data_IF_952860804063
#
_entry.id   IF_952860804063
#
_cell.length_a   1.000
_cell.length_b   1.000
_cell.length_c   1.000
_cell.angle_alpha   90.00
_cell.angle_beta   90.00
_cell.angle_gamma   90.00
#
_symmetry.space_group_name_H-M   'P 1'
#
loop_
_entity.id
_entity.type
_entity.pdbx_description
1 polymer ?
#
# COMPACT_ATOMS: atom_id res chain seq x y z
N UNK A 1 -14.14 8.63 -12.94
CA UNK A 1 -13.11 7.99 -13.49
C UNK A 1 -12.33 8.88 -13.86
N UNK A 2 -11.05 9.93 -13.11
CA UNK A 2 -10.59 10.40 -14.10
C UNK A 2 -9.06 10.13 -14.31
N UNK A 3 -8.80 10.03 -15.85
CA UNK A 3 -7.11 9.33 -15.97
C UNK A 3 -6.67 11.03 -16.02
N UNK A 4 -5.44 10.98 -15.09
CA UNK A 4 -4.20 12.04 -15.80
C UNK A 4 -2.83 11.49 -16.75
N UNK A 5 -2.63 12.40 -16.97
CA UNK A 5 -1.22 11.86 -17.88
C UNK A 5 -0.39 10.95 -17.54
N UNK A 6 -0.40 10.56 -15.96
CA UNK A 6 0.17 9.45 -15.58
C UNK A 6 -0.32 8.13 -14.76
N UNK A 7 -1.53 8.58 -14.23
CA UNK A 7 -2.28 7.56 -12.99
C UNK A 7 -3.68 7.56 -13.46
N UNK A 8 -4.40 6.75 -12.83
CA UNK A 8 -5.71 6.66 -12.62
C UNK A 8 -6.38 7.05 -11.27
N UNK A 9 -7.14 8.34 -11.46
CA UNK A 9 -8.06 8.62 -10.16
C UNK A 9 -9.03 8.20 -10.25
N UNK A 10 -9.79 7.60 -8.80
CA UNK A 10 -11.23 7.48 -8.97
C UNK A 10 -11.56 8.16 -7.50
N UNK A 11 -12.84 8.59 -7.22
CA UNK A 11 -13.28 9.12 -6.45
C UNK A 11 -14.94 8.67 -6.25
N UNK A 12 -14.67 8.61 -4.73
CA UNK A 12 -16.12 7.92 -4.24
C UNK A 12 -16.24 8.70 -3.13
N UNK A 13 -17.70 8.13 -2.52
CA UNK A 13 -17.52 8.56 -0.79
C UNK A 13 -17.82 7.85 0.07
N UNK A 14 -16.37 7.82 0.86
CA UNK A 14 -16.19 6.55 1.34
C UNK A 14 -14.48 7.00 2.36
N UNK A 15 -14.45 6.65 3.35
CA UNK A 15 -13.06 6.90 4.25
C UNK A 15 -12.05 5.79 3.84
N UNK A 16 -12.66 4.58 2.58
CA UNK A 16 -11.00 4.19 1.91
C UNK A 16 -10.57 4.89 1.29
N UNK A 17 -9.25 4.40 1.10
CA UNK A 17 -8.48 4.55 -0.28
C UNK A 17 -7.73 3.54 -0.73
N UNK A 18 -7.78 2.60 -2.14
CA UNK A 18 -7.08 1.99 -2.02
C UNK A 18 -6.12 2.41 -3.15
N UNK A 19 -4.62 2.01 -3.41
CA UNK A 19 -3.45 2.63 -3.77
C UNK A 19 -2.61 1.60 -4.33
N UNK A 20 -2.17 1.98 -5.89
CA UNK A 20 -1.10 0.86 -6.70
C UNK A 20 -0.34 1.82 -6.84
N UNK A 21 1.04 1.14 -6.33
CA UNK A 21 2.34 2.40 -6.75
C UNK A 21 2.93 1.48 -8.06
N UNK A 22 2.33 -0.08 -8.18
CA UNK A 22 3.25 -0.82 -9.28
C UNK A 22 2.15 -1.34 -9.90
N UNK A 23 1.93 -1.01 -10.79
CA UNK A 23 0.77 -1.73 -11.62
C UNK A 23 0.72 -1.64 -13.24
N UNK A 24 2.45 -0.75 -13.42
CA UNK A 24 2.96 -0.72 -14.77
C UNK A 24 3.69 -1.57 -15.51
N UNK A 25 3.50 -2.93 -15.52
CA UNK A 25 4.10 -3.85 -15.87
C UNK A 25 5.21 -4.65 -14.63
N UNK A 26 4.62 -3.77 -14.13
CA UNK A 26 5.71 -4.59 -12.64
C UNK A 26 5.29 -5.45 -11.48
N UNK A 27 3.52 -5.35 -11.26
CA UNK A 27 2.69 -6.03 -10.61
C UNK A 27 1.34 -5.82 -11.55
N UNK A 28 1.36 -6.65 -12.43
CA UNK A 28 0.31 -7.26 -13.74
C UNK A 28 -0.32 -7.12 -12.98
N UNK A 29 -2.18 -6.71 -13.55
CA UNK A 29 -3.27 -6.30 -12.53
C UNK A 29 -3.64 -6.49 -11.32
N UNK A 30 -2.65 -5.47 -11.00
CA UNK A 30 -2.69 -4.83 -9.84
C UNK A 30 -3.93 -3.76 -9.61
N UNK A 31 -3.78 -2.92 -10.84
CA UNK A 31 -4.90 -2.35 -11.60
C UNK A 31 -6.58 -2.73 -11.24
N UNK A 32 -6.35 -4.03 -12.00
CA UNK A 32 -8.18 -4.89 -12.20
C UNK A 32 -8.37 -4.90 -10.23
N UNK A 33 -7.51 -5.39 -9.41
CA UNK A 33 -7.65 -5.93 -8.37
C UNK A 33 -8.24 -4.35 -7.65
N UNK A 34 -7.15 -3.37 -7.92
CA UNK A 34 -7.29 -2.37 -7.12
C UNK A 34 -8.92 -1.39 -7.41
N UNK A 35 -9.38 -1.34 -8.97
CA UNK A 35 -10.45 -1.35 -9.28
C UNK A 35 -11.89 -1.80 -8.68
N UNK A 36 -11.80 -3.05 -8.50
CA UNK A 36 -12.38 -3.72 -8.42
C UNK A 36 -12.69 -3.91 -6.55
N UNK A 37 -11.66 -3.78 -5.72
CA UNK A 37 -11.86 -3.67 -4.18
C UNK A 37 -12.78 -2.14 -4.16
N UNK A 38 -11.96 -1.18 -4.46
CA UNK A 38 -12.09 0.05 -4.54
C UNK A 38 -13.89 0.28 -5.14
N UNK A 39 -14.38 -0.21 -5.88
CA UNK A 39 -16.02 -0.53 -6.14
C UNK A 39 -16.72 -1.11 -5.31
N UNK A 40 -16.05 -1.90 -4.99
CA UNK A 40 -16.75 -2.85 -3.44
C UNK A 40 -16.95 -2.12 -2.35
N UNK A 41 -15.82 -1.40 -1.64
CA UNK A 41 -15.80 -0.26 -1.08
C UNK A 41 -16.05 1.10 -0.93
N UNK A 42 -16.66 1.19 -2.43
CA UNK A 42 -16.90 2.85 -2.62
C UNK A 42 -15.74 3.76 -2.37
N UNK A 43 -14.60 3.05 -2.52
CA UNK A 43 -13.60 3.87 -2.08
C UNK A 43 -12.90 5.24 -3.02
N UNK A 44 -12.20 5.72 -2.57
CA UNK A 44 -10.92 6.76 -3.55
C UNK A 44 -10.06 5.47 -3.74
N UNK A 45 -9.27 5.95 -5.32
CA UNK A 45 -8.70 5.09 -5.78
C UNK A 45 -7.38 5.55 -6.29
N UNK A 46 -6.39 5.51 -6.48
CA UNK A 46 -4.66 6.01 -7.03
C UNK A 46 -4.20 5.00 -7.54
N UNK A 47 -3.82 4.51 -9.35
CA UNK A 47 -3.30 3.85 -9.59
C UNK A 47 -2.32 4.02 -10.65
N UNK A 48 -1.30 4.14 -10.33
CA UNK A 48 0.24 4.69 -11.00
C UNK A 48 0.22 3.76 -12.46
N UNK A 49 -0.09 3.87 -13.67
CA UNK A 49 -0.13 3.21 -14.93
C UNK A 49 0.84 3.95 -15.50
N UNK A 50 1.83 4.47 -15.22
CA UNK A 50 2.90 4.88 -16.44
C UNK A 50 4.17 4.37 -15.63
N UNK A 51 4.69 4.34 -14.63
CA UNK A 51 6.00 4.47 -14.18
C UNK A 51 5.93 2.74 -13.21
N UNK A 52 7.67 2.40 -13.25
CA UNK A 52 8.16 1.44 -12.97
C UNK A 52 9.57 0.80 -12.61
N UNK A 53 9.42 0.38 -12.07
CA UNK A 53 10.58 0.21 -10.94
C UNK A 53 11.80 0.37 -12.06
N UNK A 54 12.81 0.77 -11.46
CA UNK A 54 14.74 0.90 -11.98
C UNK A 54 15.12 -0.77 -12.40
N UNK A 55 14.48 -1.72 -11.86
CA UNK A 55 14.83 -2.91 -12.04
C UNK A 55 13.81 -3.72 -13.36
N UNK A 56 12.74 -3.37 -13.92
CA UNK A 56 12.11 -3.39 -14.84
C UNK A 56 12.92 -3.42 -16.10
N UNK A 57 13.01 -4.55 -16.91
CA UNK A 57 13.43 -4.78 -18.23
C UNK A 57 13.17 -3.95 -19.41
N UNK A 58 11.96 -3.16 -19.01
CA UNK A 58 11.27 -1.76 -19.78
C UNK A 58 12.08 -0.57 -19.91
N UNK A 59 13.22 -0.31 -18.47
CA UNK A 59 14.06 0.41 -18.65
C UNK A 59 14.86 1.09 -19.39
N UNK A 60 15.68 -0.51 -20.32
CA UNK A 60 16.07 -0.05 -21.75
C UNK A 60 15.40 0.58 -22.73
N UNK A 61 14.62 0.39 -22.90
CA UNK A 61 13.82 0.65 -23.69
C UNK A 61 13.18 2.24 -23.48
N UNK A 62 12.52 2.44 -22.18
CA UNK A 62 11.80 3.72 -21.75
C UNK A 62 12.39 4.09 -20.72
N UNK A 63 13.37 4.45 -20.46
CA UNK A 63 14.05 4.95 -19.10
C UNK A 63 13.49 6.04 -18.83
N UNK A 64 12.37 7.23 -19.26
CA UNK A 64 11.57 8.18 -18.47
C UNK A 64 10.78 7.86 -17.62
N UNK A 65 10.36 6.40 -17.78
CA UNK A 65 9.48 5.53 -17.08
C UNK A 65 9.74 4.57 -15.78
N UNK A 66 11.19 5.30 -15.94
CA UNK A 66 11.74 4.32 -14.62
C UNK A 66 11.74 4.75 -13.09
N UNK A 67 10.94 4.74 -12.34
CA UNK A 67 10.74 5.18 -11.19
C UNK A 67 9.73 4.55 -10.14
N UNK A 68 10.34 4.15 -9.10
CA UNK A 68 9.72 3.63 -8.45
C UNK A 68 9.08 3.94 -7.03
N UNK A 69 7.90 4.25 -7.50
CA UNK A 69 6.69 5.37 -6.93
C UNK A 69 6.49 4.63 -5.59
N UNK A 70 6.85 3.01 -5.04
CA UNK A 70 6.40 2.21 -3.28
C UNK A 70 8.09 3.34 -2.17
N UNK A 71 9.13 4.00 -3.35
CA UNK A 71 10.26 4.32 -2.21
C UNK A 71 10.55 5.84 -2.58
N UNK A 72 9.67 6.24 -1.44
CA UNK A 72 9.91 7.66 -0.95
C UNK A 72 11.43 8.20 -0.16
N UNK A 73 12.08 9.08 -0.82
CA UNK A 73 13.36 9.30 -0.50
C UNK A 73 12.79 10.34 1.07
N UNK A 74 13.57 10.38 1.79
CA UNK A 74 13.26 11.36 2.99
C UNK A 74 14.39 12.04 3.59
N UNK A 75 14.39 13.05 4.41
CA UNK A 75 14.91 14.10 4.51
C UNK A 75 14.85 13.52 6.26
N UNK A 76 15.69 13.24 6.85
CA UNK A 76 15.41 12.87 8.26
C UNK A 76 15.80 14.07 9.22
N UNK A 77 16.07 15.26 8.57
CA UNK A 77 16.31 16.38 9.85
C UNK A 77 15.22 16.90 9.41
N UNK A 78 14.76 17.02 8.45
CA UNK A 78 13.97 18.39 8.14
C UNK A 78 11.93 17.66 8.22
N UNK A 79 12.16 16.00 8.27
CA UNK A 79 11.19 15.58 8.63
C UNK A 79 10.37 16.00 7.07
N UNK A 80 11.09 15.64 6.23
CA UNK A 80 10.88 16.01 4.85
C UNK A 80 10.71 15.12 3.37
N UNK A 81 9.96 15.12 2.43
CA UNK A 81 9.95 14.06 1.51
C UNK A 81 10.93 15.07 0.71
N UNK A 82 12.21 14.48 0.52
CA UNK A 82 13.18 14.84 -0.57
C UNK A 82 13.02 14.92 -2.03
N UNK A 83 12.04 15.79 -2.79
CA UNK A 83 11.93 15.48 -3.79
C UNK A 83 12.54 16.18 -4.76
N UNK A 84 13.22 16.54 -4.93
CA UNK A 84 14.70 16.69 -5.23
C UNK A 84 15.08 15.45 -6.22
N UNK A 85 15.23 14.18 -5.37
CA UNK A 85 15.68 13.06 -5.67
C UNK A 85 14.78 12.42 -6.80
N UNK A 86 13.46 12.89 -6.94
CA UNK A 86 12.00 12.26 -7.46
C UNK A 86 11.51 12.94 -8.95
N UNK A 87 11.09 11.95 -9.32
CA UNK A 87 10.57 12.77 -11.14
C UNK A 87 9.65 13.64 -10.13
N UNK A 88 8.95 14.43 -10.86
CA UNK A 88 8.03 15.74 -10.89
C UNK A 88 6.90 14.72 -10.73
N UNK A 89 6.63 13.86 -11.57
CA UNK A 89 5.32 13.22 -11.52
C UNK A 89 5.05 11.90 -10.35
N UNK A 90 5.72 11.87 -9.74
CA UNK A 90 5.62 11.33 -8.04
C UNK A 90 5.44 12.29 -7.43
N UNK A 91 6.16 13.45 -7.43
CA UNK A 91 5.19 14.12 -6.63
C UNK A 91 4.00 14.53 -6.46
N UNK A 92 3.46 14.68 -7.73
CA UNK A 92 2.27 15.01 -8.06
C UNK A 92 1.55 13.82 -7.75
N UNK A 93 1.29 12.69 -7.73
CA UNK A 93 1.02 11.70 -7.42
C UNK A 93 0.50 11.68 -6.12
N UNK A 94 1.50 11.64 -5.64
CA UNK A 94 1.15 12.17 -4.14
C UNK A 94 0.56 13.01 -3.53
N UNK A 95 0.41 14.21 -4.35
CA UNK A 95 -0.29 15.25 -3.93
C UNK A 95 -1.52 14.67 -3.90
N UNK A 96 -1.81 13.93 -5.06
CA UNK A 96 -2.89 13.88 -6.03
C UNK A 96 -3.76 12.59 -4.56
N UNK A 97 -2.58 12.07 -4.22
CA UNK A 97 -3.57 11.38 -2.82
C UNK A 97 -3.52 12.11 -1.45
N UNK A 98 -2.93 13.10 -0.97
CA UNK A 98 -2.78 13.68 0.28
C UNK A 98 -4.27 14.61 -0.48
N UNK A 99 -4.73 15.13 -1.27
CA UNK A 99 -6.11 15.41 -1.57
C UNK A 99 -7.46 14.49 -1.79
N UNK A 100 -7.14 12.78 -2.08
CA UNK A 100 -8.08 12.05 -1.84
C UNK A 100 -7.92 11.85 0.21
N UNK A 101 -6.95 11.72 0.83
CA UNK A 101 -7.22 11.97 1.88
C UNK A 101 -7.82 12.29 2.46
N UNK A 102 -7.65 13.86 2.75
CA UNK A 102 -8.23 15.05 2.88
C UNK A 102 -9.74 15.22 3.01
N UNK A 103 -10.30 14.61 1.43
CA UNK A 103 -11.74 14.29 1.53
C UNK A 103 -12.05 12.77 2.01
N UNK A 104 -11.84 11.61 2.45
CA UNK A 104 -12.10 10.74 2.66
C UNK A 104 -11.69 10.59 4.41
N UNK A 105 -11.57 11.22 5.05
CA UNK A 105 -11.46 11.58 6.26
C UNK A 105 -12.18 12.52 6.67
N UNK A 106 -13.39 13.43 5.85
CA UNK A 106 -14.72 13.66 6.11
C UNK A 106 -15.66 12.66 6.11
N UNK A 107 -15.41 11.56 5.23
CA UNK A 107 -16.48 10.51 5.68
C UNK A 107 -16.01 9.15 7.07
N UNK A 108 -15.39 9.88 7.48
CA UNK A 108 -14.56 8.83 8.84
C UNK A 108 -15.30 9.85 10.37
N UNK A 109 -15.88 8.88 10.72
CA UNK A 109 -16.18 9.16 12.68
C UNK A 109 -15.33 9.79 13.39
N UNK A 110 -13.95 9.13 13.03
CA UNK A 110 -12.76 9.61 13.96
C UNK A 110 -12.15 10.59 12.96
N UNK A 111 -12.08 10.93 11.94
CA UNK A 111 -11.34 11.81 10.92
C UNK A 111 -9.52 10.90 10.25
N UNK A 112 -10.09 9.87 10.30
CA UNK A 112 -9.40 9.38 9.80
C UNK A 112 -9.82 8.44 8.76
N UNK A 113 -8.57 8.78 7.53
CA UNK A 113 -8.79 7.78 6.46
C UNK A 113 -7.95 6.26 6.11
N UNK A 114 -8.53 5.62 5.39
CA UNK A 114 -8.05 4.12 6.04
C UNK A 114 -7.20 3.85 4.49
N UNK A 115 -5.63 3.77 4.64
CA UNK A 115 -5.24 3.71 3.52
C UNK A 115 -4.67 2.10 3.20
N UNK A 116 -5.18 1.68 1.79
CA UNK A 116 -4.52 0.56 1.70
C UNK A 116 -3.71 0.30 0.28
N UNK A 117 -3.00 -0.18 0.29
CA UNK A 117 -1.96 -0.37 -0.64
C UNK A 117 -1.80 -1.78 -0.92
N UNK A 118 -2.43 -1.89 -2.12
CA UNK A 118 -2.29 -3.11 -2.89
C UNK A 118 -0.99 -3.95 -3.59
N UNK A 119 -0.51 -4.93 -3.53
CA UNK A 119 0.53 -5.19 -4.14
C UNK A 119 0.83 -7.01 -4.35
N UNK A 120 0.96 -7.19 -5.76
CA UNK A 120 1.78 -8.71 -5.71
C UNK A 120 2.79 -9.46 -5.20
N UNK A 121 3.24 -9.91 -4.45
CA UNK A 121 4.29 -10.94 -4.16
C UNK A 121 4.37 -12.08 -4.60
N UNK A 122 5.55 -12.32 -4.74
CA UNK A 122 6.88 -13.62 -5.18
C UNK A 122 5.99 -15.04 -4.66
N UNK A 123 5.68 -16.06 -5.10
CA UNK A 123 5.03 -17.19 -4.64
C UNK A 123 6.75 -17.42 -3.54
N UNK A 124 5.86 -17.74 -1.87
CA UNK A 124 7.02 -18.30 -1.15
C UNK A 124 6.96 -19.62 -0.69
N UNK A 125 7.13 -20.59 -1.58
CA UNK A 125 6.67 -22.04 -1.32
C UNK A 125 7.16 -22.33 0.08
N UNK A 126 8.22 -21.82 0.60
CA UNK A 126 8.55 -22.31 1.67
C UNK A 126 8.17 -21.84 3.27
N UNK A 127 7.30 -20.71 2.85
CA UNK A 127 5.92 -20.42 3.74
C UNK A 127 5.01 -19.95 3.28
N UNK A 128 3.99 -21.33 3.23
CA UNK A 128 2.55 -20.99 2.70
C UNK A 128 1.49 -20.02 3.73
N UNK A 129 1.92 -18.57 2.69
CA UNK A 129 1.13 -17.41 3.17
C UNK A 129 0.71 -17.06 2.08
N UNK A 130 -0.65 -16.33 1.81
CA UNK A 130 -1.09 -16.37 0.33
C UNK A 130 -1.33 -14.83 0.29
N UNK A 131 -1.58 -14.14 1.51
CA UNK A 131 -1.68 -12.66 1.46
C UNK A 131 -1.01 -12.30 2.85
N UNK A 132 0.21 -11.25 2.99
CA UNK A 132 0.68 -11.03 3.72
C UNK A 132 -0.20 -9.38 4.28
N UNK A 133 -0.47 -9.38 5.26
CA UNK A 133 -0.28 -7.90 5.99
C UNK A 133 0.79 -7.21 6.44
N UNK A 134 1.14 -6.37 5.25
CA UNK A 134 2.24 -5.34 5.95
C UNK A 134 1.64 -4.39 6.62
N UNK A 135 2.64 -3.82 7.69
CA UNK A 135 2.27 -2.52 8.24
C UNK A 135 3.63 -2.29 9.04
N UNK A 136 3.96 -0.74 9.28
CA UNK A 136 4.94 -0.41 10.57
C UNK A 136 4.88 -0.31 11.89
N UNK A 137 5.43 -1.45 12.50
CA UNK A 137 5.22 -1.42 14.20
C UNK A 137 5.87 -0.48 14.59
N UNK A 138 5.87 -0.20 15.76
CA UNK A 138 6.44 1.08 16.80
C UNK A 138 7.46 0.73 17.69
N UNK A 139 8.93 1.14 16.95
CA UNK A 139 10.02 0.31 17.63
C UNK A 139 10.60 1.84 18.66
N UNK A 140 11.28 0.85 19.47
CA UNK A 140 11.50 2.05 20.96
C UNK A 140 13.21 3.09 20.07
N UNK A 141 13.21 4.13 20.91
CA UNK A 141 14.11 4.88 21.11
C UNK A 141 15.39 3.93 21.33
N UNK A 142 16.67 3.65 20.92
CA UNK A 142 17.61 3.01 20.52
C UNK A 142 18.68 4.16 21.25
N UNK A 143 18.90 4.56 22.36
CA UNK A 143 19.96 5.03 22.50
C UNK A 143 21.66 4.95 22.37
N UNK A 144 22.01 5.02 21.18
CA UNK A 144 23.15 5.21 20.76
C UNK A 144 23.97 5.99 21.44
N UNK A 145 25.08 6.19 22.00
CA UNK A 145 26.42 7.00 22.34
C UNK A 145 26.87 7.37 20.72
N UNK A 146 26.29 6.97 19.81
CA UNK A 146 27.05 7.64 18.11
C UNK A 146 25.97 8.16 18.08
N UNK A 147 26.09 9.77 16.74
CA UNK A 147 25.23 10.57 16.71
C UNK A 147 24.17 10.04 14.89
N UNK A 148 23.74 9.02 15.58
CA UNK A 148 22.57 8.10 14.87
C UNK A 148 21.32 8.61 15.51
N UNK A 149 20.65 9.66 15.08
CA UNK A 149 19.26 9.89 14.91
C UNK A 149 18.55 8.88 14.87
N UNK A 150 17.90 8.41 15.43
CA UNK A 150 16.61 7.53 15.52
C UNK A 150 15.26 7.68 15.16
N UNK A 151 15.23 7.46 13.83
CA UNK A 151 13.85 7.41 13.36
C UNK A 151 12.69 6.96 13.98
N UNK A 152 12.08 7.76 14.80
CA UNK A 152 10.83 7.45 15.53
C UNK A 152 9.85 7.00 13.94
N UNK A 153 9.68 5.92 14.18
CA UNK A 153 8.37 5.04 13.21
C UNK A 153 7.51 5.11 13.98
N UNK A 154 6.35 5.73 13.49
CA UNK A 154 4.96 5.64 13.93
C UNK A 154 4.41 4.23 13.85
N UNK A 155 3.61 3.70 14.35
CA UNK A 155 2.68 2.42 14.27
C UNK A 155 1.69 3.07 13.10
N UNK A 156 1.50 2.53 12.11
CA UNK A 156 0.64 2.81 11.10
C UNK A 156 -0.86 1.94 10.87
N UNK A 157 -1.11 0.74 11.48
CA UNK A 157 -2.37 0.19 11.61
C UNK A 157 -2.61 -0.34 13.20
N UNK A 158 -2.81 -0.85 13.93
CA UNK A 158 -2.92 -0.89 15.37
C UNK A 158 -2.42 -2.16 15.42
N UNK A 159 -1.77 -2.83 16.45
CA UNK A 159 -1.09 -4.55 16.34
C UNK A 159 -2.97 -5.56 16.42
N UNK A 160 -3.48 -4.45 17.30
CA UNK A 160 -5.12 -5.02 17.69
C UNK A 160 -5.80 -5.36 16.08
N UNK A 161 -5.83 -4.55 15.69
CA UNK A 161 -6.60 -4.34 14.15
C UNK A 161 -5.88 -5.39 13.20
N UNK A 162 -4.64 -5.06 13.40
CA UNK A 162 -3.62 -6.30 12.26
C UNK A 162 -4.56 -7.71 12.47
N UNK A 163 -4.68 -8.13 13.79
CA UNK A 163 -4.55 -9.22 14.44
C UNK A 163 -5.90 -9.63 14.18
N UNK A 164 -7.17 -8.79 14.03
CA UNK A 164 -8.44 -8.63 13.90
C UNK A 164 -8.34 -8.98 12.28
N UNK A 165 -7.77 -8.56 11.94
CA UNK A 165 -7.55 -8.66 10.40
C UNK A 165 -7.00 -9.89 9.33
N UNK A 166 -6.30 -10.39 10.33
CA UNK A 166 -5.54 -11.88 9.84
C UNK A 166 -6.09 -12.71 10.30
N UNK A 167 -6.89 -12.70 11.14
CA UNK A 167 -7.88 -13.71 12.16
C UNK A 167 -9.36 -13.66 10.87
N UNK A 168 -9.84 -12.38 10.53
CA UNK A 168 -10.98 -12.46 9.63
C UNK A 168 -10.05 -13.02 7.96
N UNK A 169 -8.94 -12.55 7.45
CA UNK A 169 -8.62 -13.44 6.46
C UNK A 169 -8.67 -14.80 6.28
N UNK A 170 -8.15 -15.17 7.47
CA UNK A 170 -7.88 -16.45 7.54
C UNK A 170 -9.65 -17.55 8.08
N UNK A 171 -10.39 -16.94 8.17
CA UNK A 171 -11.93 -17.40 8.77
C UNK A 171 -12.82 -17.73 7.26
N UNK A 172 -12.28 -16.62 6.39
CA UNK A 172 -13.10 -16.21 4.89
C UNK A 172 -12.17 -17.40 4.01
N UNK A 173 -10.15 -17.34 4.30
CA UNK A 173 -9.74 -17.99 2.72
C UNK A 173 -9.81 -19.44 3.40
N UNK A 174 -9.97 -20.14 4.52
CA UNK A 174 -9.66 -21.27 5.11
C UNK A 174 -10.67 -22.10 4.10
N UNK A 175 -11.60 -22.09 3.34
CA UNK A 175 -12.45 -22.63 2.97
C UNK A 175 -11.65 -22.98 1.26
N UNK A 176 -10.53 -22.50 0.67
CA UNK A 176 -9.80 -22.41 0.19
C UNK A 176 -8.37 -23.23 0.18
N UNK A 177 -8.28 -23.17 1.75
CA UNK A 177 -6.66 -23.55 1.57
C UNK A 177 -5.99 -22.54 1.89
N UNK A 178 -6.16 -21.32 1.73
CA UNK A 178 -5.36 -20.14 1.43
C UNK A 178 -5.24 -19.65 2.92
N UNK A 179 -4.18 -18.65 3.74
CA UNK A 179 -3.52 -18.44 4.36
C UNK A 179 -3.35 -16.53 4.66
N UNK A 180 -3.51 -16.06 5.52
CA UNK A 180 -3.39 -14.63 5.79
C UNK A 180 -2.53 -14.40 6.52
N UNK A 181 -1.18 -13.94 6.90
CA UNK A 181 -0.05 -13.68 8.11
C UNK A 181 -0.41 -11.91 8.59
N UNK A 182 0.59 -11.91 9.58
CA UNK A 182 1.31 -10.22 9.70
C UNK A 182 2.74 -10.53 9.32
N UNK A 183 3.19 -9.62 8.22
CA UNK A 183 4.55 -9.45 7.81
C UNK A 183 5.45 -8.59 8.92
N UNK A 184 6.21 -9.19 9.40
CA UNK A 184 6.99 -8.84 10.63
C UNK A 184 8.15 -8.55 9.80
N UNK A 185 8.75 -8.22 8.91
CA UNK A 185 9.95 -7.94 8.24
C UNK A 185 10.82 -6.96 8.57
N UNK A 186 11.86 -6.94 9.87
CA UNK A 186 12.37 -5.79 10.01
C UNK A 186 13.74 -5.17 9.24
N UNK A 187 13.90 -5.62 7.98
CA UNK A 187 14.81 -4.89 6.75
C UNK A 187 13.82 -4.78 6.01
N UNK A 188 12.74 -4.64 6.11
CA UNK A 188 11.96 -3.92 4.95
C UNK A 188 12.04 -2.52 5.69
N UNK A 189 11.98 -2.38 6.78
CA UNK A 189 11.73 -1.09 7.50
C UNK A 189 12.68 0.10 7.37
N UNK A 190 14.24 0.06 6.35
CA UNK A 190 15.05 0.62 6.52
C UNK A 190 15.29 1.26 4.82
N UNK A 191 13.69 0.46 4.18
CA UNK A 191 14.11 0.82 2.54
C UNK A 191 13.75 1.79 2.01
N UNK A 192 12.72 2.97 2.93
CA UNK A 192 11.87 3.89 2.10
C UNK A 192 11.07 3.81 1.66
N UNK A 193 9.94 2.98 2.36
CA UNK A 193 8.82 2.82 1.57
C UNK A 193 7.95 3.85 2.24
N UNK A 194 7.01 3.74 1.06
CA UNK A 194 5.71 4.92 1.27
C UNK A 194 5.39 4.54 2.86
N UNK A 195 4.68 3.19 2.91
CA UNK A 195 4.32 2.81 4.24
C UNK A 195 5.20 3.00 5.31
N UNK A 196 5.43 3.25 5.22
CA UNK A 196 6.71 3.59 6.61
C UNK A 196 7.25 5.19 6.87
N UNK A 197 6.73 5.90 5.99
CA UNK A 197 7.01 7.49 5.43
C UNK A 197 6.13 8.69 5.53
N UNK A 198 4.75 8.43 6.52
CA UNK A 198 3.75 8.72 6.56
C UNK A 198 3.41 10.12 7.16
N UNK A 199 4.39 11.14 6.72
CA UNK A 199 4.60 12.23 8.14
C UNK A 199 3.70 13.16 8.24
N UNK A 200 2.52 12.89 8.20
CA UNK A 200 1.58 13.93 8.24
C UNK A 200 -0.06 13.33 8.99
N UNK A 201 -0.39 12.13 9.26
CA UNK A 201 -1.78 11.63 8.77
C UNK A 201 -2.09 10.64 9.99
N UNK A 202 -2.85 10.90 11.09
CA UNK A 202 -3.16 10.00 12.02
C UNK A 202 -3.94 9.28 10.89
N UNK A 203 -3.42 8.26 10.35
CA UNK A 203 -4.90 7.39 9.70
C UNK A 203 -4.34 6.16 9.59
N UNK A 204 -5.19 5.00 9.43
CA UNK A 204 -4.78 3.83 9.22
C UNK A 204 -4.36 3.03 7.77
N UNK A 205 -2.99 2.80 8.09
CA UNK A 205 -2.34 2.76 6.86
C UNK A 205 -1.72 0.99 6.83
N UNK A 206 -2.08 0.13 5.72
CA UNK A 206 -0.98 -1.15 5.26
C UNK A 206 -1.13 -1.20 4.14
N UNK A 207 -0.01 -2.30 4.23
CA UNK A 207 -0.46 -3.07 2.83
C UNK A 207 -0.63 -4.53 2.70
N UNK A 208 -1.49 -5.03 1.61
CA UNK A 208 -1.49 -5.92 1.27
C UNK A 208 -1.01 -6.74 0.30
N UNK A 209 0.03 -7.77 0.86
CA UNK A 209 0.82 -8.26 -0.10
C UNK A 209 0.30 -9.89 -0.80
N UNK A 210 -0.35 -10.15 -2.00
CA UNK A 210 -1.03 -11.21 -2.31
C UNK A 210 -0.29 -11.64 -3.00
N UNK A 211 -0.39 -13.52 -2.61
CA UNK A 211 0.47 -14.17 -3.40
C UNK A 211 0.22 -13.92 -5.18
N UNK A 212 0.92 -14.02 -6.54
CA UNK A 212 0.62 -13.70 -7.60
C UNK A 212 -0.16 -15.14 -8.11
N UNK A 213 -0.14 -16.33 -7.60
CA UNK A 213 -1.18 -16.75 -8.34
C UNK A 213 -2.44 -16.46 -8.17
N UNK A 214 -2.94 -15.90 -7.22
CA UNK A 214 -4.44 -15.25 -6.59
C UNK A 214 -4.96 -14.35 -7.92
N UNK A 215 -3.92 -13.89 -8.77
CA UNK A 215 -3.99 -12.60 -10.09
C UNK A 215 -5.11 -13.39 -10.72
N UNK A 216 -4.82 -14.30 -11.12
CA UNK A 216 -5.65 -15.42 -12.27
C UNK A 216 -6.79 -15.13 -12.66
N UNK A 217 -7.61 -14.37 -13.42
CA UNK A 217 -8.58 -13.87 -13.74
C UNK A 217 -9.74 -14.69 -13.12
N UNK A 218 -10.19 -15.58 -12.95
CA UNK A 218 -10.80 -16.64 -12.32
C UNK A 218 -11.01 -16.66 -10.65
N UNK A 219 -9.66 -16.11 -9.99
CA UNK A 219 -9.19 -16.29 -8.48
C UNK A 219 -9.69 -14.10 -8.37
N UNK A 220 -9.86 -13.55 -9.70
CA UNK A 220 -10.01 -12.82 -8.71
C UNK A 220 -10.96 -11.81 -8.21
N UNK A 221 -12.22 -12.41 -8.15
CA UNK A 221 -13.80 -12.11 -7.98
C UNK A 221 -13.70 -12.86 -6.47
N UNK A 222 -13.15 -13.75 -6.16
CA UNK A 222 -13.11 -14.45 -5.04
C UNK A 222 -12.21 -13.58 -3.97
N UNK A 223 -11.01 -13.24 -4.45
CA UNK A 223 -10.36 -12.65 -3.90
C UNK A 223 -10.66 -11.15 -2.75
N UNK A 224 -11.15 -10.62 -4.47
CA UNK A 224 -11.53 -9.05 -4.07
C UNK A 224 -12.90 -9.40 -3.58
N UNK A 225 -13.91 -9.95 -3.30
CA UNK A 225 -14.88 -10.38 -2.77
C UNK A 225 -14.75 -10.39 -0.86
N UNK A 226 -13.24 -11.66 -0.83
CA UNK A 226 -13.08 -11.90 0.63
C UNK A 226 -12.26 -10.21 1.21
N UNK A 227 -11.65 -9.66 0.39
CA UNK A 227 -10.77 -8.72 0.80
C UNK A 227 -11.81 -7.31 1.10
N UNK A 228 -12.72 -7.24 0.52
CA UNK A 228 -14.10 -6.08 0.46
C UNK A 228 -14.84 -6.63 1.96
N UNK A 229 -14.95 -8.04 2.31
CA UNK A 229 -15.84 -8.27 3.39
C UNK A 229 -15.30 -7.75 4.33
N UNK A 230 -13.71 -8.65 4.64
CA UNK A 230 -12.69 -8.35 5.86
C UNK A 230 -12.57 -7.01 5.85
N UNK A 231 -12.49 -5.90 4.81
CA UNK A 231 -11.94 -4.51 5.35
C UNK A 231 -13.26 -4.04 6.11
N UNK A 232 -14.48 -4.06 5.77
CA UNK A 232 -15.73 -3.52 5.90
C UNK A 232 -16.09 -4.33 7.81
N UNK A 233 -15.52 -5.25 7.67
CA UNK A 233 -15.89 -6.31 9.00
C UNK A 233 -14.78 -5.29 9.79
N UNK A 234 -13.59 -5.31 9.85
CA UNK A 234 -12.54 -4.40 10.89
C UNK A 234 -12.88 -3.27 10.89
N UNK A 235 -13.13 -2.61 9.80
CA UNK A 235 -13.73 -0.79 10.08
C UNK A 235 -14.70 -0.31 9.52
#
# INVERSE_FOLDING_TARGET
>A
MKETNYWIKIKWISKYIIVATHWAWDDINTDLLTEIVARKLWAFAIINNKFFKPTSPLRNVYPDYAEDFNRLPFLIWSNEYDWTRKKKEMNEFYCDLEECVIEAKQYSNCSKAIIIHIHWMRNDWNNWIDIWIWMNFKWRKVKSSSRLNLILWKETLSVKLANDMKDSLNRHLNSFWLFANIWENFNAQYKCFWIQYSKVIENDIFQLEICRELREEHNLDTVTGILGKVILEIF
#
